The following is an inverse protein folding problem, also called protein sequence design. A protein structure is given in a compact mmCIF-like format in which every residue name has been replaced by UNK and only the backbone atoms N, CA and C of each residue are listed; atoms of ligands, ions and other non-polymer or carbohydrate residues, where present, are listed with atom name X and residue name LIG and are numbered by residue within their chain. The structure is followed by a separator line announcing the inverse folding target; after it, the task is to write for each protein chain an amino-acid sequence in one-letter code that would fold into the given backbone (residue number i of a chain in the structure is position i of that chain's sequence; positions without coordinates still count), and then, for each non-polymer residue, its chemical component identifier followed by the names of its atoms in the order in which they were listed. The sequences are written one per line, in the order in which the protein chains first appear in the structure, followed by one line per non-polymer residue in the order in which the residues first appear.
data_IF_759517139916
#
_entry.id   IF_759517139916
#
_cell.length_a   1.000
_cell.length_b   1.000
_cell.length_c   1.000
_cell.angle_alpha   90.00
_cell.angle_beta   90.00
_cell.angle_gamma   90.00
#
_symmetry.space_group_name_H-M   'P 1'
#
loop_
_entity.id
_entity.type
_entity.pdbx_description
1 polymer ?
#
# COMPACT_ATOMS: atom_id res chain seq x y z
N UNK A 1 -20.23 42.02 -26.91
CA UNK A 1 -21.31 41.23 -26.09
C UNK A 1 -19.98 40.56 -25.71
N UNK A 2 -19.38 40.72 -24.68
CA UNK A 2 -18.44 39.96 -24.01
C UNK A 2 -18.97 38.72 -23.01
N UNK A 3 -18.71 37.71 -23.50
CA UNK A 3 -18.76 36.72 -22.70
C UNK A 3 -18.21 36.76 -21.19
N UNK A 4 -18.98 37.23 -20.27
CA UNK A 4 -18.13 36.82 -19.22
C UNK A 4 -17.57 35.46 -18.45
N UNK A 5 -16.17 34.76 -18.70
CA UNK A 5 -16.04 33.77 -18.68
C UNK A 5 -16.23 33.56 -17.07
N UNK A 6 -17.57 32.93 -16.37
CA UNK A 6 -17.58 32.61 -15.06
C UNK A 6 -16.88 31.43 -14.82
N UNK A 7 -15.54 32.04 -13.79
CA UNK A 7 -14.68 31.72 -13.21
C UNK A 7 -15.51 30.64 -12.04
N UNK A 8 -15.93 29.38 -12.63
CA UNK A 8 -16.43 28.86 -11.89
C UNK A 8 -15.71 28.55 -10.52
N UNK A 9 -15.84 28.63 -9.47
CA UNK A 9 -14.77 28.40 -8.12
C UNK A 9 -14.82 26.87 -8.14
N UNK A 10 -13.70 25.94 -8.07
CA UNK A 10 -13.26 24.66 -8.46
C UNK A 10 -14.25 24.22 -6.38
N UNK A 11 -14.78 23.68 -6.72
CA UNK A 11 -15.93 23.74 -5.51
C UNK A 11 -14.38 23.35 -4.32
N UNK A 12 -14.76 23.53 -3.05
CA UNK A 12 -14.46 23.33 -2.23
C UNK A 12 -14.47 21.73 -1.16
N UNK A 13 -13.99 21.03 -1.12
CA UNK A 13 -13.87 19.69 -0.73
C UNK A 13 -13.38 19.94 1.03
N UNK A 14 -14.24 18.25 1.56
CA UNK A 14 -14.08 17.66 2.83
C UNK A 14 -13.79 16.57 2.95
N UNK A 15 -12.66 15.77 3.52
CA UNK A 15 -12.81 14.43 3.73
C UNK A 15 -12.97 14.16 5.27
N UNK A 16 -14.21 13.27 5.25
CA UNK A 16 -15.23 13.13 6.43
C UNK A 16 -14.81 11.35 6.67
N UNK A 17 -14.29 11.11 7.79
CA UNK A 17 -14.12 9.18 8.08
C UNK A 17 -15.95 8.98 8.26
N UNK A 18 -15.48 7.88 7.76
CA UNK A 18 -16.94 7.34 7.50
C UNK A 18 -17.22 5.97 8.44
N UNK A 19 -15.81 5.56 8.54
CA UNK A 19 -15.63 3.91 9.08
C UNK A 19 -14.12 4.33 9.60
N UNK A 20 -13.11 2.80 10.28
CA UNK A 20 -12.49 3.28 10.30
C UNK A 20 -12.38 1.74 11.10
N UNK A 21 -11.34 0.87 10.64
CA UNK A 21 -11.51 -0.62 11.04
C UNK A 21 -9.95 -1.19 11.45
N UNK A 22 -9.67 -1.67 12.32
CA UNK A 22 -8.04 -2.39 12.76
C UNK A 22 -7.81 -1.17 13.70
N UNK A 23 -6.67 -1.17 13.99
CA UNK A 23 -5.36 -0.60 14.94
C UNK A 23 -5.77 -1.15 16.55
N UNK A 24 -5.35 -1.16 17.82
CA UNK A 24 -5.05 -1.23 18.50
C UNK A 24 -6.62 -1.54 18.90
N UNK A 25 -7.76 -0.17 18.81
CA UNK A 25 -8.79 -0.71 19.58
C UNK A 25 -9.61 -1.87 18.64
N UNK A 26 -8.91 -2.61 17.78
CA UNK A 26 -9.86 -3.72 17.17
C UNK A 26 -8.93 -5.12 17.34
N UNK A 27 -7.84 -4.79 17.53
CA UNK A 27 -6.75 -5.83 18.20
C UNK A 27 -7.47 -6.76 19.18
N UNK A 28 -7.19 -7.53 19.28
CA UNK A 28 -7.37 -8.91 20.59
C UNK A 28 -6.26 -10.01 20.35
N UNK A 29 -5.98 -10.80 21.57
CA UNK A 29 -4.87 -11.23 22.08
C UNK A 29 -5.18 -12.87 21.32
N UNK A 30 -4.11 -13.43 20.56
CA UNK A 30 -4.72 -14.95 19.69
C UNK A 30 -5.02 -15.77 20.48
N UNK A 31 -4.96 -16.02 21.78
CA UNK A 31 -6.02 -16.73 22.84
C UNK A 31 -7.14 -16.68 22.80
N UNK A 32 -7.33 -15.06 22.94
CA UNK A 32 -8.86 -14.94 23.13
C UNK A 32 -9.66 -15.12 21.57
N UNK A 33 -9.04 -14.80 20.49
CA UNK A 33 -9.85 -14.77 19.60
C UNK A 33 -9.77 -16.64 18.99
N UNK A 34 -8.79 -17.57 19.77
CA UNK A 34 -8.80 -18.71 19.32
C UNK A 34 -9.81 -19.60 19.81
N UNK A 35 -9.94 -18.71 21.24
CA UNK A 35 -11.13 -19.15 22.20
C UNK A 35 -12.66 -19.47 21.73
N UNK A 36 -13.27 -18.53 20.45
CA UNK A 36 -13.73 -18.26 19.46
C UNK A 36 -14.58 -19.10 19.33
N UNK A 37 -13.16 -20.05 19.04
CA UNK A 37 -13.34 -21.18 17.36
C UNK A 37 -12.78 -22.73 18.63
N UNK A 38 -12.79 -22.46 20.01
CA UNK A 38 -12.28 -23.75 20.43
C UNK A 38 -13.22 -25.14 20.00
N UNK A 39 -14.34 -25.10 19.66
CA UNK A 39 -15.13 -26.12 19.32
C UNK A 39 -14.88 -26.64 17.81
N UNK A 40 -14.40 -25.44 17.20
CA UNK A 40 -13.96 -25.59 15.83
C UNK A 40 -12.73 -25.02 14.98
N UNK A 41 -11.58 -25.12 15.29
CA UNK A 41 -10.40 -24.61 14.37
C UNK A 41 -10.44 -25.23 13.23
N UNK A 42 -10.40 -24.08 11.90
CA UNK A 42 -10.59 -24.46 10.70
C UNK A 42 -8.97 -25.28 10.01
N UNK A 43 -9.20 -26.47 9.49
CA UNK A 43 -8.89 -27.67 8.85
C UNK A 43 -7.54 -26.98 8.45
N UNK A 44 -7.49 -25.59 7.85
CA UNK A 44 -5.99 -25.38 7.68
C UNK A 44 -5.19 -24.81 8.50
N UNK A 45 -5.67 -23.88 9.70
CA UNK A 45 -5.24 -23.68 10.92
C UNK A 45 -4.57 -25.34 12.05
N UNK A 46 -5.42 -26.26 12.05
CA UNK A 46 -4.95 -27.32 12.34
C UNK A 46 -4.04 -28.01 11.62
N UNK A 47 -3.72 -27.78 10.27
CA UNK A 47 -2.74 -27.61 9.32
C UNK A 47 -1.46 -27.21 9.78
N UNK A 48 -1.39 -25.69 9.96
CA UNK A 48 -0.08 -25.37 10.53
C UNK A 48 0.40 -25.21 11.77
N UNK A 49 -0.87 -25.62 12.94
CA UNK A 49 0.00 -25.91 13.94
C UNK A 49 0.33 -27.64 14.13
N UNK A 50 0.16 -28.48 13.53
CA UNK A 50 1.09 -29.92 13.35
C UNK A 50 1.87 -29.80 12.47
N UNK A 51 2.46 -28.99 11.08
CA UNK A 51 3.50 -28.79 10.24
C UNK A 51 4.30 -28.30 10.65
N UNK A 52 4.22 -26.60 11.76
CA UNK A 52 5.53 -25.88 12.14
C UNK A 52 5.81 -25.99 13.51
N UNK A 53 5.26 -26.82 14.37
CA UNK A 53 5.36 -26.25 16.02
C UNK A 53 6.40 -27.88 16.35
N UNK A 54 6.47 -28.67 15.52
CA UNK A 54 6.75 -30.32 15.88
C UNK A 54 5.30 -30.93 17.15
N UNK A 55 5.11 -30.23 17.13
CA UNK A 55 3.54 -30.50 18.13
C UNK A 55 2.98 -31.59 17.00
N UNK A 56 3.18 -32.82 17.38
CA UNK A 56 2.63 -34.22 17.02
C UNK A 56 0.95 -34.69 17.72
N UNK A 57 1.01 -34.01 19.26
CA UNK A 57 0.19 -34.21 19.94
C UNK A 57 -0.43 -33.03 20.26
N UNK A 58 -0.74 -31.77 19.42
CA UNK A 58 -1.74 -30.79 19.82
C UNK A 58 -2.59 -31.81 20.44
N UNK A 59 -3.80 -31.36 21.52
CA UNK A 59 -4.90 -31.66 21.88
C UNK A 59 -5.45 -30.67 21.88
N UNK A 60 -5.04 -29.26 22.79
CA UNK A 60 -6.10 -27.92 22.91
C UNK A 60 -5.20 -27.15 22.45
N UNK A 61 -5.99 -25.67 22.63
CA UNK A 61 -5.54 -24.26 22.66
C UNK A 61 -4.72 -24.40 24.13
N UNK A 62 -4.61 -24.90 24.87
CA UNK A 62 -4.07 -24.88 26.59
C UNK A 62 -2.68 -25.32 26.44
N UNK A 63 -2.57 -26.32 25.25
CA UNK A 63 -1.10 -26.79 25.07
C UNK A 63 0.10 -26.03 24.38
N UNK A 64 -0.78 -24.59 24.11
CA UNK A 64 0.02 -23.85 22.92
C UNK A 64 0.37 -22.57 23.68
N UNK A 65 1.66 -21.59 23.54
CA UNK A 65 1.88 -20.56 24.04
C UNK A 65 1.76 -19.27 23.34
N UNK A 66 1.68 -18.25 23.63
CA UNK A 66 1.41 -16.92 22.63
C UNK A 66 2.31 -16.79 22.04
N UNK A 67 3.54 -17.69 21.66
CA UNK A 67 4.49 -17.23 20.55
C UNK A 67 4.01 -18.13 19.44
N UNK A 68 3.70 -19.16 19.98
CA UNK A 68 2.87 -20.40 18.60
C UNK A 68 1.42 -20.05 17.94
N UNK A 69 0.45 -19.19 19.66
CA UNK A 69 -0.14 -18.84 19.14
C UNK A 69 -0.54 -17.44 17.60
N UNK A 70 0.61 -16.51 17.95
CA UNK A 70 1.61 -15.56 17.11
C UNK A 70 1.44 -16.23 15.87
N UNK A 71 2.43 -17.31 15.63
CA UNK A 71 2.95 -18.04 14.77
C UNK A 71 1.79 -18.20 13.68
N UNK A 72 0.55 -19.27 14.19
CA UNK A 72 -0.38 -19.67 13.15
C UNK A 72 -1.43 -18.27 12.83
N UNK A 73 -1.29 -17.46 13.48
CA UNK A 73 -2.27 -16.32 13.05
C UNK A 73 -1.42 -14.84 12.93
N UNK A 74 -0.52 -15.03 11.90
CA UNK A 74 -0.31 -13.53 11.92
C UNK A 74 -1.20 -12.16 11.24
N UNK A 75 -2.26 -12.78 10.67
CA UNK A 75 -2.91 -11.71 9.97
C UNK A 75 -4.04 -11.17 11.37
N UNK A 76 -3.98 -11.82 12.09
CA UNK A 76 -4.56 -11.16 14.10
C UNK A 76 -3.65 -10.13 14.74
N UNK A 77 -2.56 -10.59 14.77
CA UNK A 77 -1.41 -9.95 15.22
C UNK A 77 -1.72 -8.67 14.11
N UNK A 78 -1.46 -8.85 12.80
CA UNK A 78 -0.95 -7.52 12.09
C UNK A 78 -1.79 -6.65 12.16
N UNK A 79 -3.60 -6.97 12.72
CA UNK A 79 -4.51 -5.71 13.32
C UNK A 79 -4.07 -4.30 14.01
N UNK A 80 -3.53 -4.83 15.46
CA UNK A 80 -2.73 -4.17 15.89
C UNK A 80 -2.26 -2.54 14.90
N UNK A 81 -1.27 -3.07 14.13
CA UNK A 81 -0.70 -1.96 13.52
C UNK A 81 -1.05 -1.57 12.35
N UNK A 82 -2.14 -1.89 11.28
CA UNK A 82 -3.30 -2.00 10.47
C UNK A 82 -4.45 -1.19 10.94
N UNK A 83 -4.72 -0.11 10.37
CA UNK A 83 -6.07 0.81 10.44
C UNK A 83 -6.38 1.10 9.06
N UNK A 84 -7.16 0.80 8.56
CA UNK A 84 -8.09 0.89 7.28
C UNK A 84 -9.05 2.17 7.43
N UNK A 85 -9.47 3.03 6.59
CA UNK A 85 -10.51 4.03 6.84
C UNK A 85 -10.95 4.22 5.47
N UNK A 86 -12.29 4.52 5.35
CA UNK A 86 -12.91 4.90 4.84
C UNK A 86 -13.81 6.38 4.99
N UNK A 87 -13.29 6.93 3.78
CA UNK A 87 -13.70 8.81 4.16
C UNK A 87 -14.34 9.18 2.88
N UNK A 88 -15.78 9.59 3.08
CA UNK A 88 -15.95 10.37 2.14
C UNK A 88 -15.57 11.67 1.89
N UNK A 89 -15.70 11.97 0.33
CA UNK A 89 -15.03 13.09 -0.14
C UNK A 89 -16.22 14.54 -0.16
N UNK A 90 -16.55 14.82 0.83
CA UNK A 90 -17.67 15.57 0.64
C UNK A 90 -17.34 17.10 -0.26
N UNK A 91 -18.29 17.84 -0.73
CA UNK A 91 -18.77 19.24 -1.32
C UNK A 91 -19.00 19.98 -0.39
N UNK A 92 -18.80 21.66 -0.85
CA UNK A 92 -19.41 22.27 0.65
C UNK A 92 -20.35 22.40 0.95
N UNK A 93 -21.52 21.46 0.64
CA UNK A 93 -22.79 21.10 0.86
C UNK A 93 -23.04 20.34 1.61
N UNK A 94 -22.06 19.57 1.89
CA UNK A 94 -21.72 18.13 2.52
C UNK A 94 -22.52 17.09 1.97
N UNK A 95 -22.87 17.15 0.82
CA UNK A 95 -22.94 16.23 -0.34
C UNK A 95 -21.49 15.55 -0.61
N UNK A 96 -21.79 14.12 -0.50
CA UNK A 96 -20.49 12.64 -0.75
C UNK A 96 -20.88 12.88 -2.10
N UNK A 97 -19.48 13.32 -2.79
CA UNK A 97 -18.82 13.24 -4.27
C UNK A 97 -17.75 12.58 -4.15
N UNK A 98 -17.49 11.42 -3.83
CA UNK A 98 -16.77 10.54 -4.02
C UNK A 98 -16.12 9.83 -2.40
N UNK A 99 -15.26 8.77 -2.84
CA UNK A 99 -14.83 7.97 -1.70
C UNK A 99 -13.43 7.80 -1.72
N UNK A 100 -12.66 7.94 -0.65
CA UNK A 100 -11.24 7.27 -0.40
C UNK A 100 -10.91 6.41 0.34
N UNK A 101 -10.68 5.04 0.47
CA UNK A 101 -10.05 4.44 0.98
C UNK A 101 -8.63 4.03 1.10
N UNK A 102 -8.06 4.51 2.35
CA UNK A 102 -6.55 4.70 2.96
C UNK A 102 -6.27 3.66 4.02
N UNK A 103 -5.13 3.10 4.20
CA UNK A 103 -4.57 2.48 4.65
C UNK A 103 -3.19 2.92 5.68
N UNK A 104 -3.19 2.81 7.01
CA UNK A 104 -2.32 3.04 7.86
C UNK A 104 -1.49 2.17 8.39
N UNK A 105 -1.10 2.12 8.24
CA UNK A 105 0.14 0.91 8.93
C UNK A 105 1.25 1.63 10.09
N UNK A 106 0.88 1.64 11.43
CA UNK A 106 1.96 2.10 12.45
C UNK A 106 2.90 1.08 12.96
N UNK A 107 3.83 1.25 12.90
CA UNK A 107 5.18 0.52 13.10
C UNK A 107 5.51 1.30 14.52
N UNK A 108 5.12 2.34 15.45
CA UNK A 108 5.68 2.57 16.65
C UNK A 108 6.18 2.00 17.97
N UNK A 109 5.04 0.80 17.92
CA UNK A 109 5.05 0.20 19.26
C UNK A 109 5.07 -1.54 18.77
N UNK A 110 5.91 -1.97 17.25
CA UNK A 110 6.11 -2.97 16.65
C UNK A 110 7.85 -3.40 17.60
N UNK A 111 8.03 -4.55 17.75
CA UNK A 111 9.21 -4.69 18.52
C UNK A 111 10.35 -5.36 17.54
N UNK A 112 9.69 -5.45 16.71
CA UNK A 112 10.80 -5.87 16.22
C UNK A 112 10.57 -5.77 14.54
N UNK A 113 11.45 -6.07 13.54
CA UNK A 113 11.34 -5.53 12.19
C UNK A 113 10.76 -7.33 11.18
N UNK A 114 10.00 -8.01 11.92
CA UNK A 114 9.43 -8.61 11.14
C UNK A 114 7.93 -8.57 11.06
N UNK A 115 6.90 -7.98 12.18
CA UNK A 115 6.25 -7.01 12.35
C UNK A 115 5.77 -6.63 10.56
N UNK A 116 7.10 -5.85 10.47
CA UNK A 116 6.84 -4.95 8.81
C UNK A 116 6.21 -5.79 7.84
N UNK A 117 7.05 -7.14 7.61
CA UNK A 117 6.64 -7.96 6.46
C UNK A 117 5.53 -9.10 6.57
N UNK A 118 4.96 -9.16 7.75
CA UNK A 118 3.88 -9.94 8.20
C UNK A 118 2.75 -8.88 8.01
N UNK A 119 2.63 -7.81 7.88
CA UNK A 119 1.94 -6.35 7.62
C UNK A 119 1.34 -6.58 6.13
N UNK A 120 2.49 -6.99 4.99
CA UNK A 120 2.34 -7.19 3.76
C UNK A 120 1.78 -8.72 3.08
N UNK A 121 2.41 -9.48 3.90
CA UNK A 121 1.89 -10.99 3.45
C UNK A 121 0.64 -11.42 3.84
N UNK A 122 0.07 -10.91 4.85
CA UNK A 122 -1.94 -11.34 5.13
C UNK A 122 -2.05 -11.17 3.76
N UNK A 123 -3.26 -12.36 3.68
CA UNK A 123 -3.61 -13.30 2.78
C UNK A 123 -4.85 -12.41 1.56
N UNK A 124 -5.18 -11.10 2.16
CA UNK A 124 -6.27 -9.68 1.97
C UNK A 124 -6.15 -9.18 1.09
N UNK A 125 -4.96 -9.01 0.82
CA UNK A 125 -4.74 -7.86 -0.62
C UNK A 125 -3.51 -8.00 -1.02
N UNK A 126 -3.38 -8.31 -2.28
CA UNK A 126 -2.03 -9.14 -3.14
C UNK A 126 -1.80 -7.79 -3.87
N UNK A 127 -2.29 -6.43 -4.12
CA UNK A 127 -1.52 -5.28 -3.91
C UNK A 127 -0.49 -4.80 -3.07
N UNK A 128 -0.62 -5.28 -1.44
CA UNK A 128 0.00 -5.20 -0.53
C UNK A 128 1.45 -6.26 -0.54
N UNK A 129 1.45 -7.18 -0.63
CA UNK A 129 2.02 -7.90 -0.89
C UNK A 129 3.18 -8.29 -2.22
N UNK A 130 2.60 -7.69 -3.29
CA UNK A 130 3.62 -7.15 -4.41
C UNK A 130 3.98 -5.70 -3.85
N UNK A 131 3.74 -4.85 -3.24
CA UNK A 131 4.67 -3.70 -2.71
C UNK A 131 5.67 -4.48 -1.68
N UNK A 132 5.61 -4.95 -0.85
CA UNK A 132 6.77 -6.23 -0.05
C UNK A 132 7.72 -6.22 -0.81
N UNK A 133 7.49 -6.96 -1.86
CA UNK A 133 8.72 -7.32 -2.82
C UNK A 133 9.60 -6.13 -3.13
N UNK A 134 8.72 -4.82 -3.05
CA UNK A 134 10.19 -3.64 -3.68
C UNK A 134 11.40 -4.00 -2.32
N UNK A 135 11.01 -4.67 -1.37
CA UNK A 135 11.89 -4.84 0.23
C UNK A 135 12.65 -6.17 -0.08
N UNK A 136 11.60 -7.48 -0.62
CA UNK A 136 12.31 -8.27 -0.36
C UNK A 136 13.66 -8.94 -1.08
N UNK A 137 15.24 -10.08 -0.42
CA UNK A 137 15.82 -10.04 -1.32
C UNK A 137 15.15 -11.28 -2.15
N UNK A 138 15.41 -10.61 -3.16
CA UNK A 138 15.20 -11.80 -4.74
C UNK A 138 16.10 -12.99 -4.82
N UNK A 139 17.26 -13.05 -3.71
CA UNK A 139 18.23 -14.22 -4.15
C UNK A 139 16.96 -15.72 -3.61
N UNK A 140 16.27 -15.36 -2.62
CA UNK A 140 15.50 -16.80 -1.71
C UNK A 140 16.36 -17.62 -0.53
N UNK A 141 17.45 -17.29 -1.16
CA UNK A 141 18.51 -17.81 -0.18
C UNK A 141 19.04 -16.67 0.51
N UNK A 142 18.67 -17.27 1.67
CA UNK A 142 18.92 -16.40 3.18
C UNK A 142 20.40 -16.65 3.19
N UNK A 143 21.34 -15.47 2.78
CA UNK A 143 23.03 -15.50 2.66
C UNK A 143 23.27 -15.76 4.08
N UNK A 144 23.72 -16.86 4.66
CA UNK A 144 24.00 -17.23 6.22
C UNK A 144 25.36 -16.34 6.51
N UNK A 145 25.67 -15.49 5.30
CA UNK A 145 27.19 -14.56 5.43
C UNK A 145 26.42 -12.65 5.76
N UNK A 146 25.61 -12.81 4.97
CA UNK A 146 25.06 -11.14 5.39
C UNK A 146 24.40 -11.63 6.66
N UNK A 147 25.03 -10.50 7.47
CA UNK A 147 24.27 -10.77 9.46
C UNK A 147 22.91 -10.38 8.52
N UNK A 148 21.83 -11.09 9.22
CA UNK A 148 20.11 -11.25 8.91
C UNK A 148 19.84 -9.48 9.19
N UNK A 149 19.23 -9.03 7.78
CA UNK A 149 18.75 -8.05 7.87
C UNK A 149 18.01 -7.33 9.22
N UNK A 150 17.62 -8.41 9.79
CA UNK A 150 16.73 -7.99 10.87
C UNK A 150 17.49 -7.98 12.02
N UNK A 151 18.80 -7.69 12.52
CA UNK A 151 19.87 -7.93 13.50
C UNK A 151 20.48 -5.44 12.95
N UNK A 152 19.93 -5.25 12.27
CA UNK A 152 20.46 -3.86 12.45
C UNK A 152 19.60 -3.01 13.11
N UNK A 153 19.37 -2.74 14.51
CA UNK A 153 18.86 -1.96 15.31
C UNK A 153 18.95 -0.19 14.52
N UNK A 154 19.38 -0.19 13.64
CA UNK A 154 19.82 1.47 13.17
C UNK A 154 18.67 2.11 12.49
N UNK A 155 18.13 0.84 11.32
CA UNK A 155 17.19 1.17 10.52
C UNK A 155 15.87 1.33 10.56
N UNK A 156 15.03 0.23 11.74
CA UNK A 156 14.11 1.17 11.65
C UNK A 156 13.08 0.34 10.69
N UNK A 157 13.52 -0.48 9.66
CA UNK A 157 12.74 -1.58 8.67
C UNK A 157 14.15 -2.18 7.27
N UNK A 158 13.15 -2.80 6.33
CA UNK A 158 14.37 -3.53 5.31
C UNK A 158 14.37 -2.51 4.31
N UNK A 159 15.49 -2.54 4.09
CA UNK A 159 16.07 -1.56 3.01
C UNK A 159 15.43 -1.58 1.53
N UNK A 160 15.22 -1.10 1.11
CA UNK A 160 14.81 -1.26 -1.00
C UNK A 160 16.14 -2.28 -1.62
N UNK A 161 15.21 -2.89 -2.12
CA UNK A 161 16.31 -4.35 -2.99
C UNK A 161 17.07 -3.20 -3.86
N UNK A 162 18.54 -3.50 -4.10
CA UNK A 162 19.43 -2.77 -4.78
C UNK A 162 19.25 -2.26 -6.35
N UNK A 163 18.10 -3.13 -6.78
CA UNK A 163 17.59 -2.99 -8.22
C UNK A 163 16.73 -2.41 -8.23
N UNK A 164 15.54 -2.28 -6.84
CA UNK A 164 14.99 -0.80 -6.83
C UNK A 164 15.56 0.70 -6.92
N UNK A 165 16.14 0.32 -5.93
CA UNK A 165 17.18 1.77 -5.76
C UNK A 165 17.95 2.14 -6.52
N UNK A 166 18.99 1.50 -7.45
CA UNK A 166 19.49 1.77 -8.57
C UNK A 166 18.80 1.98 -9.79
N UNK A 167 17.40 1.89 -9.39
CA UNK A 167 16.52 2.18 -11.00
C UNK A 167 16.21 3.40 -10.69
N UNK A 168 14.96 3.89 -12.10
CA UNK A 168 14.49 4.82 -11.96
C UNK A 168 15.04 6.31 -12.19
N UNK A 169 14.59 7.09 -10.99
CA UNK A 169 15.01 8.46 -11.40
C UNK A 169 15.87 8.59 -9.69
N UNK A 170 15.96 7.03 -9.00
CA UNK A 170 16.70 7.35 -7.99
C UNK A 170 17.25 8.36 -6.90
N UNK A 171 15.77 8.72 -6.86
CA UNK A 171 15.35 9.78 -5.84
C UNK A 171 15.07 9.42 -4.18
N UNK A 172 14.76 7.75 -4.36
CA UNK A 172 14.17 7.21 -2.97
C UNK A 172 15.62 6.98 -2.55
N UNK A 173 16.02 6.95 -0.97
CA UNK A 173 17.30 6.04 -0.61
C UNK A 173 16.88 4.32 0.10
N UNK A 174 17.70 3.80 0.41
CA UNK A 174 17.41 2.52 0.71
C UNK A 174 16.40 2.64 1.88
N UNK A 175 16.66 2.83 3.31
CA UNK A 175 16.00 2.85 4.13
C UNK A 175 14.82 3.93 4.43
N UNK A 176 14.28 4.95 3.34
CA UNK A 176 13.85 6.20 3.51
C UNK A 176 12.27 5.59 3.36
N UNK A 177 11.58 4.71 2.67
CA UNK A 177 10.31 3.71 2.78
C UNK A 177 9.93 3.26 3.87
N UNK A 178 10.67 2.83 5.21
CA UNK A 178 11.21 1.34 5.73
C UNK A 178 11.27 2.47 7.10
N UNK A 179 11.63 3.28 7.55
CA UNK A 179 11.98 3.80 8.41
C UNK A 179 10.56 3.40 9.55
N UNK A 180 10.77 3.32 10.69
CA UNK A 180 9.51 2.99 12.10
C UNK A 180 8.40 3.98 11.80
N UNK A 181 8.50 4.70 11.14
CA UNK A 181 7.23 5.80 10.72
C UNK A 181 5.81 5.43 10.20
N UNK A 182 4.89 5.61 10.31
CA UNK A 182 3.41 5.32 9.95
C UNK A 182 3.46 5.49 8.21
N UNK A 183 3.19 4.50 7.72
CA UNK A 183 3.29 4.28 6.06
C UNK A 183 1.45 4.28 5.97
N UNK A 184 1.42 5.21 4.61
CA UNK A 184 0.20 5.79 4.90
C UNK A 184 0.03 5.02 3.07
N UNK A 185 -0.99 4.48 2.86
CA UNK A 185 -1.62 3.65 1.28
C UNK A 185 -2.59 3.66 0.66
N UNK A 186 -2.22 4.44 -0.07
CA UNK A 186 -3.70 4.83 -0.96
C UNK A 186 -4.48 3.56 -1.61
N UNK A 187 -5.39 3.01 -1.19
CA UNK A 187 -6.25 1.85 -1.60
C UNK A 187 -6.62 1.80 -2.63
N UNK A 188 -8.10 2.83 -2.58
CA UNK A 188 -8.71 3.55 -3.66
C UNK A 188 -9.16 4.89 -3.61
N UNK A 189 -9.04 5.69 -4.73
CA UNK A 189 -9.90 7.10 -4.81
C UNK A 189 -11.04 6.69 -6.16
N UNK A 190 -12.29 7.39 -5.56
CA UNK A 190 -13.52 7.16 -6.84
C UNK A 190 -14.09 8.70 -6.58
N UNK A 191 -14.55 8.92 -7.53
CA UNK A 191 -14.75 10.21 -7.66
C UNK A 191 -16.30 9.73 -8.80
N UNK A 192 -17.28 10.48 -8.11
CA UNK A 192 -18.57 10.31 -8.79
C UNK A 192 -18.13 10.77 -10.62
N UNK A 193 -18.81 10.13 -11.32
CA UNK A 193 -18.82 10.29 -12.99
C UNK A 193 -19.24 11.98 -13.25
N UNK A 194 -20.23 12.01 -12.91
CA UNK A 194 -20.92 13.76 -13.13
C UNK A 194 -19.64 14.63 -12.50
N UNK A 195 -19.25 14.60 -11.26
CA UNK A 195 -18.20 15.28 -10.77
C UNK A 195 -16.44 15.18 -11.10
N UNK A 196 -16.19 14.17 -12.00
CA UNK A 196 -14.83 14.25 -12.47
C UNK A 196 -14.30 15.34 -13.56
N UNK A 197 -13.07 15.12 -13.24
CA UNK A 197 -12.19 16.16 -14.48
C UNK A 197 -12.34 17.71 -13.69
N UNK A 198 -12.98 17.50 -12.78
CA UNK A 198 -12.85 19.47 -12.16
C UNK A 198 -11.88 19.59 -10.77
N UNK A 199 -10.79 18.79 -11.22
CA UNK A 199 -9.69 19.21 -10.56
C UNK A 199 -9.88 18.00 -8.89
N UNK A 200 -10.55 17.73 -8.50
CA UNK A 200 -10.80 17.06 -7.21
C UNK A 200 -10.10 16.56 -6.71
N UNK A 201 -9.84 14.95 -7.41
CA UNK A 201 -8.27 13.88 -6.91
C UNK A 201 -7.28 15.27 -6.42
N UNK A 202 -6.99 16.84 -7.18
CA UNK A 202 -6.08 17.05 -6.74
C UNK A 202 -6.40 17.61 -5.22
N UNK A 203 -7.42 18.20 -5.33
CA UNK A 203 -7.54 18.64 -3.92
C UNK A 203 -8.21 17.58 -2.93
N UNK A 204 -8.07 16.29 -3.25
CA UNK A 204 -8.09 15.33 -2.24
C UNK A 204 -6.68 14.73 -1.47
N UNK A 205 -5.70 15.22 -2.41
CA UNK A 205 -4.44 14.63 -1.92
C UNK A 205 -3.52 16.07 -0.92
N UNK A 206 -4.40 16.72 -1.60
CA UNK A 206 -4.00 18.03 -0.64
C UNK A 206 -4.41 17.89 0.51
N UNK A 207 -5.39 17.83 0.95
CA UNK A 207 -6.21 17.60 1.85
C UNK A 207 -5.96 16.58 2.72
N UNK A 208 -6.22 14.74 2.08
CA UNK A 208 -5.11 13.95 3.12
C UNK A 208 -3.87 14.20 3.61
N UNK A 209 -2.76 14.93 3.37
CA UNK A 209 -1.74 15.25 4.04
C UNK A 209 -1.83 16.30 5.57
N UNK A 210 -3.22 16.49 5.35
CA UNK A 210 -3.95 17.24 6.57
C UNK A 210 -4.60 16.93 7.69
N UNK A 211 -4.83 15.67 7.25
CA UNK A 211 -5.55 14.45 7.86
C UNK A 211 -4.45 14.46 9.52
N UNK A 212 -5.26 14.09 10.40
CA UNK A 212 -4.63 14.02 12.12
C UNK A 212 -4.32 12.41 11.66
N UNK A 213 -4.76 11.67 11.47
CA UNK A 213 -4.17 10.23 11.35
C UNK A 213 -3.04 9.87 10.35
N UNK A 214 -2.56 11.12 9.39
CA UNK A 214 -2.05 10.89 8.34
C UNK A 214 -0.53 11.75 8.44
N UNK A 215 -0.58 12.49 9.58
CA UNK A 215 0.48 13.66 10.01
C UNK A 215 1.61 12.85 10.77
N UNK A 216 2.05 11.69 11.00
CA UNK A 216 3.02 11.44 11.32
C UNK A 216 3.42 10.47 9.89
N UNK A 217 3.04 10.18 8.86
CA UNK A 217 3.06 9.22 7.78
C UNK A 217 4.51 10.82 6.99
N UNK A 218 5.67 10.28 6.63
CA UNK A 218 6.11 11.04 4.98
C UNK A 218 5.87 10.97 4.40
N UNK A 219 5.43 9.86 3.67
CA UNK A 219 5.19 9.71 2.13
C UNK A 219 3.23 8.70 2.15
N UNK A 220 2.51 9.38 1.09
CA UNK A 220 1.80 8.50 0.77
C UNK A 220 2.10 7.68 -0.72
N UNK A 221 2.15 6.03 0.09
CA UNK A 221 2.38 5.10 -1.21
C UNK A 221 0.58 4.99 -1.98
N UNK A 222 1.07 4.96 -3.05
CA UNK A 222 -0.02 3.99 -4.29
C UNK A 222 0.28 3.41 -5.37
N UNK A 223 -0.36 2.34 -6.03
CA UNK A 223 -0.33 1.38 -7.18
C UNK A 223 -1.59 2.25 -8.03
N UNK A 224 -1.38 3.31 -8.64
CA UNK A 224 -1.70 3.76 -9.49
C UNK A 224 -2.39 3.32 -10.56
N UNK A 225 -3.82 2.75 -10.95
CA UNK A 225 -4.58 2.01 -11.87
C UNK A 225 -5.90 2.22 -11.65
N UNK A 226 -6.07 1.59 -13.02
CA UNK A 226 -8.42 1.48 -12.83
C UNK A 226 -8.53 0.56 -11.79
N UNK A 227 -9.58 0.96 -11.13
CA UNK A 227 -9.96 0.12 -9.87
C UNK A 227 -10.78 -1.46 -10.12
N UNK A 228 -10.97 -0.84 -11.58
CA UNK A 228 -12.14 -2.39 -12.20
C UNK A 228 -10.78 -3.65 -12.40
N UNK A 229 -10.82 -5.10 -12.62
CA UNK A 229 -10.15 -5.75 -13.24
C UNK A 229 -9.52 -5.60 -14.53
N UNK A 230 -8.74 -5.78 -14.36
CA UNK A 230 -7.82 -5.53 -16.21
C UNK A 230 -8.73 -6.88 -16.91
N UNK A 231 -9.14 -6.48 -17.90
CA UNK A 231 -9.56 -7.32 -18.72
C UNK A 231 -8.73 -8.40 -19.73
N UNK A 232 -9.39 -8.86 -20.63
CA UNK A 232 -8.14 -10.18 -21.13
C UNK A 232 -7.61 -8.89 -22.20
N UNK A 233 -6.21 -9.42 -22.74
CA UNK A 233 -5.62 -8.57 -23.28
C UNK A 233 -6.11 -8.65 -24.80
N UNK A 234 -6.82 -9.32 -25.40
CA UNK A 234 -7.53 -9.75 -26.44
C UNK A 234 -9.23 -9.03 -26.20
N UNK A 235 -9.22 -8.50 -25.17
CA UNK A 235 -10.88 -7.87 -25.72
C UNK A 235 -10.71 -6.75 -26.20
N UNK A 236 -11.56 -5.94 -26.75
CA UNK A 236 -11.36 -4.58 -27.01
C UNK A 236 -11.50 -3.51 -25.62
N UNK A 237 -12.09 -3.93 -25.28
CA UNK A 237 -11.96 -3.16 -23.77
C UNK A 237 -10.85 -3.08 -22.83
N UNK A 238 -9.64 -3.81 -23.07
CA UNK A 238 -8.55 -4.10 -22.99
C UNK A 238 -7.79 -2.47 -23.53
N UNK A 239 -8.04 -1.88 -24.39
CA UNK A 239 -7.35 -0.19 -25.01
C UNK A 239 -8.53 0.79 -24.09
N UNK A 240 -9.15 0.92 -23.74
CA UNK A 240 -9.78 1.84 -22.84
C UNK A 240 -9.52 1.65 -21.63
N UNK A 241 -9.26 0.68 -20.38
CA UNK A 241 -8.68 0.01 -19.63
C UNK A 241 -7.08 1.12 -19.50
N UNK A 242 -6.34 0.44 -20.42
CA UNK A 242 -5.01 0.99 -20.48
C UNK A 242 -4.74 2.50 -20.66
N UNK A 243 -5.95 3.29 -21.70
CA UNK A 243 -5.60 4.72 -21.58
C UNK A 243 -6.51 5.27 -20.27
N UNK A 244 -7.49 4.39 -19.51
CA UNK A 244 -7.56 4.67 -18.45
C UNK A 244 -6.45 5.14 -17.19
N UNK A 245 -5.64 3.64 -17.04
CA UNK A 245 -4.11 3.67 -16.22
C UNK A 245 -3.76 4.70 -16.98
N UNK A 246 -3.28 5.17 -18.16
CA UNK A 246 -2.41 6.35 -17.81
C UNK A 246 -2.86 7.53 -18.07
N UNK A 247 -3.70 7.44 -18.23
CA UNK A 247 -4.86 8.86 -17.60
C UNK A 247 -3.71 9.09 -16.13
N UNK A 248 -4.62 8.06 -15.10
CA UNK A 248 -4.87 7.66 -13.67
C UNK A 248 -3.46 7.96 -13.70
N UNK A 249 -2.08 7.55 -13.90
CA UNK A 249 -0.71 7.70 -13.40
C UNK A 249 -0.16 9.07 -13.73
N UNK A 250 -0.65 9.34 -15.01
CA UNK A 250 -0.23 11.04 -15.27
C UNK A 250 -0.66 11.64 -14.89
N UNK A 251 -2.26 11.48 -13.60
CA UNK A 251 -2.18 12.27 -12.86
C UNK A 251 -1.87 12.15 -11.34
N UNK A 252 -1.21 11.57 -11.31
CA UNK A 252 -0.86 11.23 -9.95
C UNK A 252 0.86 11.47 -9.75
N UNK A 253 1.31 11.59 -11.16
CA UNK A 253 2.49 12.56 -11.24
C UNK A 253 2.82 13.63 -11.19
N UNK A 254 1.45 14.45 -12.07
CA UNK A 254 1.12 15.83 -12.03
C UNK A 254 0.54 16.25 -10.21
N UNK A 255 0.25 15.87 -9.47
CA UNK A 255 0.05 16.09 -8.13
C UNK A 255 1.14 15.53 -7.51
N UNK A 256 2.76 15.52 -7.67
CA UNK A 256 3.74 14.94 -6.93
C UNK A 256 3.97 13.50 -6.77
N UNK A 257 3.11 12.59 -7.20
CA UNK A 257 3.76 10.87 -6.56
C UNK A 257 4.93 10.59 -7.98
N UNK A 258 6.22 10.35 -7.22
CA UNK A 258 7.52 9.39 -8.12
C UNK A 258 7.01 8.45 -8.25
N UNK A 259 7.65 7.50 -9.04
CA UNK A 259 7.51 6.01 -9.34
C UNK A 259 8.96 5.45 -8.50
N UNK A 260 8.40 4.50 -7.68
CA UNK A 260 9.86 4.05 -6.53
C UNK A 260 10.73 3.32 -7.62
N UNK A 261 11.35 3.54 -7.86
CA UNK A 261 12.85 2.96 -8.99
C UNK A 261 11.85 3.17 -10.53
N UNK A 262 11.73 1.20 -10.97
CA UNK A 262 11.10 1.14 -12.25
C UNK A 262 10.03 0.66 -12.06
N UNK A 263 9.53 0.43 -11.08
CA UNK A 263 8.04 -0.38 -10.16
C UNK A 263 6.69 -0.02 -11.02
N UNK A 264 5.73 -0.37 -10.87
CA UNK A 264 4.18 0.21 -10.87
C UNK A 264 4.18 0.89 -9.80
N UNK A 265 4.85 0.83 -8.57
CA UNK A 265 4.60 2.05 -7.20
C UNK A 265 4.68 3.20 -6.97
N UNK A 266 4.13 4.20 -6.65
CA UNK A 266 4.70 5.63 -6.79
C UNK A 266 4.14 5.90 -4.97
N UNK A 267 5.32 6.83 -4.75
CA UNK A 267 5.52 7.80 -3.59
C UNK A 267 4.78 9.12 -3.50
N UNK A 268 4.46 9.70 -2.71
CA UNK A 268 4.27 11.13 -2.60
C UNK A 268 4.97 11.70 -1.44
N UNK A 269 5.98 11.98 -1.38
CA UNK A 269 6.69 12.67 0.15
C UNK A 269 5.52 14.00 0.50
N UNK A 270 5.36 14.14 1.78
CA UNK A 270 4.81 14.74 2.52
C UNK A 270 5.49 15.91 2.84
N UNK A 271 7.09 15.80 2.88
CA UNK A 271 8.19 17.07 3.37
C UNK A 271 8.42 17.79 1.83
N UNK A 272 8.05 19.43 1.82
CA UNK A 272 8.15 20.06 0.13
C UNK A 272 9.87 19.98 -0.06
N UNK A 273 10.73 19.77 0.82
CA UNK A 273 11.90 19.78 0.78
C UNK A 273 12.96 18.15 0.33
N UNK A 274 11.49 17.68 0.04
CA UNK A 274 12.37 15.70 -0.78
C UNK A 274 12.37 16.06 -2.08
N UNK A 275 13.53 15.42 -2.54
CA UNK A 275 14.35 15.73 -3.55
C UNK A 275 13.38 15.04 -4.77
N UNK A 276 12.12 14.22 -4.97
CA UNK A 276 11.12 13.56 -5.85
C UNK A 276 10.43 14.98 -6.36
N UNK A 277 10.43 16.00 -5.17
CA UNK A 277 9.33 17.03 -5.81
C UNK A 277 9.92 17.36 -6.63
N UNK A 278 11.45 18.03 -6.58
CA UNK A 278 11.85 18.49 -8.14
C UNK A 278 12.03 18.32 -9.58
N UNK A 279 11.97 16.61 -9.28
CA UNK A 279 11.76 15.86 -10.62
C UNK A 279 10.05 16.11 -11.14
N UNK A 280 10.33 16.92 -12.64
CA UNK A 280 8.78 17.03 -13.86
C UNK A 280 8.28 15.86 -13.46
N UNK A 281 6.88 15.76 -14.11
CA UNK A 281 5.94 14.81 -14.33
C UNK A 281 6.70 13.59 -15.45
N UNK A 282 6.85 14.74 -16.61
CA UNK A 282 7.91 13.97 -17.82
C UNK A 282 8.75 13.24 -17.20
N UNK A 283 9.90 14.10 -16.70
CA UNK A 283 11.33 13.23 -16.14
C UNK A 283 10.86 12.45 -15.12
N UNK A 284 9.62 11.87 -15.01
CA UNK A 284 9.74 10.89 -13.72
C UNK A 284 10.16 9.48 -14.49
N UNK A 285 9.91 8.46 -13.61
CA UNK A 285 11.07 7.08 -14.35
C UNK A 285 9.39 5.94 -15.21
N UNK A 286 10.26 5.51 -16.18
CA UNK A 286 9.33 5.18 -16.94
C UNK A 286 8.93 3.57 -15.64
N UNK A 287 7.85 2.90 -16.35
CA UNK A 287 7.64 1.35 -15.91
C UNK A 287 8.78 0.58 -16.88
N UNK A 288 9.38 -0.27 -16.16
CA UNK A 288 10.56 -1.55 -16.51
C UNK A 288 10.27 -2.77 -15.93
N UNK A 289 9.50 -3.45 -16.63
CA UNK A 289 8.60 -5.27 -16.20
C UNK A 289 9.93 -5.88 -15.36
N UNK A 290 9.96 -6.46 -14.42
CA UNK A 290 11.25 -7.29 -13.90
C UNK A 290 10.66 -8.43 -13.76
N UNK A 291 11.77 -9.22 -13.81
CA UNK A 291 11.75 -10.73 -14.41
C UNK A 291 11.94 -11.28 -15.87
N UNK A 292 12.15 -12.87 -16.35
CA UNK A 292 11.97 -12.80 -17.82
C UNK A 292 10.45 -12.92 -18.11
N UNK A 293 10.45 -11.73 -18.56
CA UNK A 293 9.17 -11.78 -19.60
C UNK A 293 9.81 -11.97 -21.53
N UNK A 294 8.72 -12.34 -21.73
CA UNK A 294 8.98 -12.43 -23.36
C UNK A 294 8.92 -10.90 -24.03
N UNK A 295 9.67 -10.78 -24.68
CA UNK A 295 9.65 -9.54 -25.79
C UNK A 295 8.15 -8.96 -26.08
N UNK A 296 7.28 -9.74 -26.15
CA UNK A 296 5.76 -9.31 -26.76
C UNK A 296 5.04 -9.14 -25.13
N UNK A 297 5.54 -9.78 -23.98
CA UNK A 297 4.77 -9.21 -22.49
C UNK A 297 5.82 -7.89 -22.07
N UNK A 298 7.04 -7.45 -22.76
CA UNK A 298 7.56 -6.55 -22.26
C UNK A 298 7.08 -5.55 -22.92
N UNK A 299 6.58 -5.18 -24.44
CA UNK A 299 6.63 -4.71 -25.23
C UNK A 299 4.61 -4.32 -24.70
N UNK A 300 3.89 -5.13 -24.27
CA UNK A 300 2.95 -5.00 -23.85
C UNK A 300 2.65 -4.63 -22.37
N UNK A 301 3.95 -4.71 -21.29
CA UNK A 301 3.63 -4.17 -19.94
C UNK A 301 4.00 -2.59 -20.18
N UNK A 302 5.20 -2.56 -20.90
CA UNK A 302 5.92 -1.12 -20.80
C UNK A 302 4.98 0.36 -21.69
N UNK A 303 3.37 -0.70 -22.84
CA UNK A 303 2.36 0.03 -22.78
C UNK A 303 1.64 0.37 -21.88
N UNK A 304 1.07 -0.81 -21.67
CA UNK A 304 0.28 -0.85 -20.41
C UNK A 304 0.78 0.22 -18.86
N UNK A 305 2.23 0.34 -18.39
CA UNK A 305 2.33 1.19 -17.35
C UNK A 305 2.71 2.74 -17.81
N UNK A 306 3.15 2.58 -18.93
CA UNK A 306 3.83 4.03 -19.52
C UNK A 306 2.94 5.03 -18.84
#
# INVERSE_FOLDING_TARGET
MSQESQRTSSPDIRLVIKAEQGGKKDYREPRERFKEYADYLPADVRRRFAGNLGHSDFRSLDDLDDEDLEYVDPEGEMVKYKTEYDIAIQNSDGNEIGLLKLLLVDFTDADDVFDFWQCFDTQGSPELSEFAKLFEDDDGVADPTKPNSRDSPESGGPPLQPRVQSAGTRCWKPYELTATETMAYILKIEIKSDRRRKGIGAKVYAAVGALEQVRKAKYLFAKPGPLDRAPSLTSPESVDWVERGRGIRAFHRRVGFRRIGNTQFFALALDPAHPSLSIKPEDDAQYIPTGEVSEEQLRHLSYVFA
#
